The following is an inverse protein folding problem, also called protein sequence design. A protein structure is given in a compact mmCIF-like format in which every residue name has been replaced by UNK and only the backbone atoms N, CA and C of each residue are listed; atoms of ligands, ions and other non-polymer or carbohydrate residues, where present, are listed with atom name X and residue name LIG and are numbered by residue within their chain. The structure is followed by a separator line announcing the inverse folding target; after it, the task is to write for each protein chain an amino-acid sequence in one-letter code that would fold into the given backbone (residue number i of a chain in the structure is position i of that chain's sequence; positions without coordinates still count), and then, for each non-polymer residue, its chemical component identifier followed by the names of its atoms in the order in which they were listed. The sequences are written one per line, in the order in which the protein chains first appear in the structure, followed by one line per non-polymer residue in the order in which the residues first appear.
data_IF_393969683061
#
_entry.id   IF_393969683061
#
_cell.length_a   1.000
_cell.length_b   1.000
_cell.length_c   1.000
_cell.angle_alpha   90.00
_cell.angle_beta   90.00
_cell.angle_gamma   90.00
#
_symmetry.space_group_name_H-M   'P 1'
#
loop_
_entity.id
_entity.type
_entity.pdbx_description
1 polymer ?
#
# COMPACT_ATOMS: atom_id res chain seq x y z
N UNK A 1 -4.96 9.23 -3.70
CA UNK A 1 -3.51 10.33 -4.62
C UNK A 1 -3.33 11.50 -4.41
N UNK A 2 -4.43 12.41 -4.81
CA UNK A 2 -4.47 13.95 -4.62
C UNK A 2 -3.80 14.19 -2.63
N UNK A 3 -4.67 13.42 -1.55
CA UNK A 3 -3.72 13.83 -0.20
C UNK A 3 -2.08 13.38 -0.31
N UNK A 4 -1.54 12.17 -0.70
CA UNK A 4 0.10 12.26 -0.62
C UNK A 4 0.51 12.82 -1.31
N UNK A 5 -0.37 13.54 -2.67
CA UNK A 5 0.42 14.43 -3.57
C UNK A 5 0.88 15.96 -2.99
N UNK A 6 -0.13 16.24 -1.97
CA UNK A 6 -0.62 17.12 -1.09
C UNK A 6 0.69 17.53 0.08
N UNK A 7 0.70 16.02 0.72
CA UNK A 7 2.02 15.86 2.14
C UNK A 7 2.60 15.80 1.54
N UNK A 8 3.19 15.20 0.06
CA UNK A 8 4.63 15.43 -0.56
C UNK A 8 5.30 16.44 -0.69
N UNK A 9 4.52 17.76 -1.38
CA UNK A 9 4.57 18.91 -1.74
C UNK A 9 5.06 20.02 -0.34
N UNK A 10 4.56 19.28 0.76
CA UNK A 10 4.75 19.95 1.59
C UNK A 10 5.69 19.49 2.77
N UNK A 11 6.37 18.42 2.59
CA UNK A 11 7.26 17.79 3.19
C UNK A 11 8.44 18.11 2.80
N UNK A 12 8.22 18.57 1.57
CA UNK A 12 9.80 18.51 0.73
C UNK A 12 10.47 19.79 1.02
N UNK A 13 9.66 21.09 1.81
CA UNK A 13 9.73 22.03 1.92
C UNK A 13 10.37 21.74 3.08
N UNK A 14 10.06 20.65 3.95
CA UNK A 14 11.07 20.62 5.65
C UNK A 14 12.10 20.83 5.65
N UNK A 15 13.11 21.14 6.38
CA UNK A 15 14.35 21.10 6.86
C UNK A 15 14.12 19.75 7.12
N UNK A 16 15.65 19.02 6.51
CA UNK A 16 15.70 17.33 6.31
C UNK A 16 15.03 16.44 5.62
N UNK A 17 14.17 17.10 5.12
CA UNK A 17 13.55 16.07 4.21
C UNK A 17 14.78 15.67 2.89
N UNK A 18 15.41 16.46 2.70
CA UNK A 18 16.63 15.99 1.77
C UNK A 18 16.64 14.90 1.43
N UNK A 19 17.51 14.27 2.90
CA UNK A 19 18.13 13.77 3.31
C UNK A 19 17.61 11.95 3.72
N UNK A 20 15.75 12.32 3.58
CA UNK A 20 15.14 11.39 3.34
C UNK A 20 14.91 10.91 1.50
N UNK A 21 15.10 11.97 1.07
CA UNK A 21 15.22 11.78 -0.87
C UNK A 21 15.89 11.06 -1.15
N UNK A 22 17.50 11.34 -0.60
CA UNK A 22 18.93 10.62 -0.74
C UNK A 22 19.04 9.61 -0.34
N UNK A 23 18.00 9.13 0.52
CA UNK A 23 17.62 7.44 0.89
C UNK A 23 16.96 6.92 -0.01
N UNK A 24 15.99 7.42 -0.16
CA UNK A 24 15.17 6.59 -1.46
C UNK A 24 15.74 6.26 -2.75
N UNK A 25 17.15 7.40 -3.55
CA UNK A 25 17.52 7.47 -4.23
C UNK A 25 18.94 6.87 -4.26
N UNK A 26 19.61 6.27 -3.07
CA UNK A 26 20.92 6.01 -3.35
C UNK A 26 20.82 4.97 -3.81
N UNK A 27 21.90 4.01 -4.55
CA UNK A 27 21.23 2.89 -5.32
C UNK A 27 22.71 2.79 -4.55
N UNK A 28 22.29 1.16 -3.90
CA UNK A 28 23.76 0.44 -3.50
C UNK A 28 23.60 -0.95 -3.99
N UNK A 29 24.99 -1.17 -5.18
CA UNK A 29 25.40 -1.87 -5.77
C UNK A 29 25.49 -3.21 -5.14
N UNK A 30 25.72 -3.23 -4.05
CA UNK A 30 26.03 -4.54 -3.18
C UNK A 30 24.73 -5.22 -2.42
N UNK A 31 23.35 -4.29 -2.29
CA UNK A 31 22.37 -5.17 -2.04
C UNK A 31 21.58 -5.38 -3.79
N UNK A 32 21.70 -5.18 -4.82
CA UNK A 32 21.17 -5.16 -5.91
C UNK A 32 22.02 -6.82 -6.37
N UNK A 33 23.27 -7.04 -5.87
CA UNK A 33 24.00 -8.19 -5.98
C UNK A 33 23.76 -9.09 -4.65
N UNK A 34 22.72 -8.66 -3.96
CA UNK A 34 22.37 -9.91 -2.96
C UNK A 34 21.04 -10.61 -3.37
N UNK A 35 20.96 -11.89 -3.51
CA UNK A 35 19.74 -12.74 -3.90
C UNK A 35 18.78 -12.14 -3.28
N UNK A 36 18.74 -11.94 -1.53
CA UNK A 36 17.88 -11.95 -0.41
C UNK A 36 17.39 -10.16 -0.93
N UNK A 37 17.37 -9.64 -1.18
CA UNK A 37 17.35 -8.35 -1.77
C UNK A 37 15.70 -8.39 -2.75
N UNK A 38 16.19 -9.59 -3.95
CA UNK A 38 15.62 -9.95 -4.87
C UNK A 38 14.20 -10.84 -4.44
N UNK A 39 14.51 -11.79 -3.55
CA UNK A 39 12.78 -12.61 -3.05
C UNK A 39 12.55 -11.78 -2.07
N UNK A 40 13.11 -10.62 -1.45
CA UNK A 40 12.06 -10.01 -0.59
C UNK A 40 11.24 -8.83 -1.29
N UNK A 41 11.70 -8.25 -2.43
CA UNK A 41 11.19 -7.67 -3.29
C UNK A 41 10.33 -8.30 -3.81
N UNK A 42 10.30 -9.54 -4.28
CA UNK A 42 9.32 -10.42 -5.24
C UNK A 42 7.83 -10.50 -4.48
N UNK A 43 8.69 -11.31 -2.96
CA UNK A 43 7.52 -11.23 -2.07
C UNK A 43 6.79 -10.33 -1.67
N UNK A 44 7.27 -8.88 -1.74
CA UNK A 44 6.56 -7.79 -1.47
C UNK A 44 5.57 -7.87 -2.36
N UNK A 45 5.96 -7.91 -3.67
CA UNK A 45 5.28 -7.39 -4.91
C UNK A 45 3.81 -8.80 -5.06
N UNK A 46 4.36 -10.00 -4.98
CA UNK A 46 3.60 -10.94 -4.26
C UNK A 46 2.47 -10.93 -3.94
N UNK A 47 2.77 -10.03 -2.74
CA UNK A 47 1.38 -9.59 -1.53
C UNK A 47 1.02 -8.47 -1.55
N UNK A 48 1.41 -7.58 -2.77
CA UNK A 48 1.09 -5.87 -2.83
C UNK A 48 -0.40 -6.26 -4.04
N UNK A 49 -0.01 -7.00 -5.06
CA UNK A 49 -0.69 -7.59 -6.19
C UNK A 49 -1.76 -8.36 -5.56
N UNK A 50 -1.92 -9.14 -4.51
CA UNK A 50 -2.89 -10.04 -3.74
C UNK A 50 -2.82 -11.30 -4.57
N UNK A 51 -1.71 -11.71 -5.51
CA UNK A 51 -1.29 -12.90 -6.00
C UNK A 51 -0.75 -14.09 -4.94
N UNK A 52 -0.19 -13.83 -3.85
CA UNK A 52 0.05 -14.49 -2.81
C UNK A 52 -1.21 -15.09 -1.92
N UNK A 53 -2.14 -14.72 -1.58
CA UNK A 53 -3.65 -14.53 -1.13
C UNK A 53 -4.72 -14.88 -2.14
N UNK A 54 -4.19 -15.26 -3.55
CA UNK A 54 -5.27 -16.21 -4.26
C UNK A 54 -6.22 -15.38 -4.40
N UNK A 55 -7.03 -13.97 -4.18
CA UNK A 55 -7.36 -12.35 -4.70
C UNK A 55 -7.36 -12.22 -6.25
N UNK A 56 -6.21 -12.00 -7.02
CA UNK A 56 -6.46 -12.11 -8.11
C UNK A 56 -6.80 -13.19 -9.01
N UNK A 57 -6.88 -14.11 -8.39
CA UNK A 57 -7.64 -15.51 -9.41
C UNK A 57 -8.51 -15.62 -9.01
N UNK A 58 -9.19 -15.37 -7.72
CA UNK A 58 -10.86 -15.19 -7.54
C UNK A 58 -11.42 -13.84 -8.57
N UNK A 59 -10.98 -12.65 -7.97
CA UNK A 59 -11.51 -11.73 -8.96
C UNK A 59 -11.45 -12.20 -10.33
N UNK A 60 -10.45 -12.43 -11.00
CA UNK A 60 -10.26 -12.90 -12.62
C UNK A 60 -11.02 -13.93 -12.72
N UNK A 61 -11.76 -14.59 -12.33
CA UNK A 61 -12.80 -15.37 -11.99
C UNK A 61 -14.18 -14.78 -12.58
N UNK A 62 -14.28 -13.94 -11.97
CA UNK A 62 -15.53 -13.03 -12.12
C UNK A 62 -15.92 -11.65 -13.50
N UNK A 63 -14.66 -11.73 -14.15
CA UNK A 63 -14.11 -10.96 -15.15
C UNK A 63 -14.98 -11.53 -15.99
N UNK A 64 -15.62 -10.63 -17.26
CA UNK A 64 -16.57 -10.82 -18.66
C UNK A 64 -15.38 -11.74 -19.29
N UNK A 65 -16.03 -12.17 -20.34
CA UNK A 65 -15.40 -12.66 -21.37
C UNK A 65 -14.62 -11.75 -22.57
N UNK A 66 -15.14 -10.51 -22.38
CA UNK A 66 -14.89 -9.45 -23.56
C UNK A 66 -13.28 -8.59 -22.40
N UNK A 67 -13.28 -9.03 -21.26
CA UNK A 67 -12.19 -8.32 -20.56
C UNK A 67 -10.88 -8.63 -21.03
N UNK A 68 -10.27 -7.53 -21.43
CA UNK A 68 -8.65 -7.40 -21.56
C UNK A 68 -7.55 -7.96 -20.22
N UNK A 69 -7.43 -9.41 -20.00
CA UNK A 69 -7.06 -9.65 -18.66
C UNK A 69 -5.18 -8.87 -18.91
N UNK A 70 -4.42 -9.04 -20.02
CA UNK A 70 -3.16 -8.85 -19.91
C UNK A 70 -3.09 -7.09 -19.76
N UNK A 71 -4.39 -6.32 -20.41
CA UNK A 71 -4.30 -4.79 -20.09
C UNK A 71 -4.57 -4.52 -18.89
N UNK A 72 -5.74 -5.06 -18.30
CA UNK A 72 -6.14 -4.66 -16.76
C UNK A 72 -5.26 -5.26 -15.66
N UNK A 73 -4.24 -6.51 -15.69
CA UNK A 73 -3.32 -6.34 -15.17
C UNK A 73 -2.04 -5.78 -15.15
N UNK A 74 -1.79 -5.31 -16.07
CA UNK A 74 -0.92 -4.38 -16.02
C UNK A 74 -0.69 -2.70 -15.67
N UNK A 75 -2.23 -2.31 -15.77
CA UNK A 75 -2.92 -1.14 -14.87
C UNK A 75 -3.03 -1.11 -13.60
N UNK A 76 -3.54 -2.63 -13.22
CA UNK A 76 -3.01 -2.87 -11.51
C UNK A 76 -1.93 -2.90 -11.16
N UNK A 77 -0.72 -3.02 -11.82
CA UNK A 77 0.96 -3.36 -11.97
C UNK A 77 0.87 -1.86 -11.66
N UNK A 78 0.88 -1.42 -12.97
CA UNK A 78 1.16 0.43 -12.73
C UNK A 78 0.52 1.49 -11.66
N UNK A 79 -0.66 0.90 -11.22
CA UNK A 79 -1.24 2.07 -10.31
C UNK A 79 -0.35 1.60 -8.93
N UNK A 80 -0.41 0.01 -8.55
CA UNK A 80 0.16 -0.45 -7.95
C UNK A 80 0.81 0.36 -6.81
N UNK A 81 1.99 0.16 -8.64
CA UNK A 81 3.51 0.33 -8.02
C UNK A 81 3.63 2.12 -7.95
N UNK A 82 2.94 2.68 -8.44
CA UNK A 82 2.48 4.63 -8.23
C UNK A 82 2.55 4.44 -7.19
N UNK A 83 1.52 3.98 -6.34
CA UNK A 83 0.75 4.39 -5.00
C UNK A 83 2.25 4.43 -3.74
N UNK A 84 2.93 3.20 -4.35
CA UNK A 84 3.95 2.43 -3.18
C UNK A 84 4.85 3.42 -3.36
N UNK A 85 5.33 4.11 -4.57
CA UNK A 85 6.37 5.00 -4.72
C UNK A 85 5.74 6.71 -4.23
N UNK A 86 4.69 7.03 -4.52
CA UNK A 86 3.95 8.43 -3.41
C UNK A 86 3.86 7.62 -2.17
N UNK A 87 3.42 7.03 -1.76
CA UNK A 87 3.79 6.85 0.08
C UNK A 87 5.01 6.94 0.10
N UNK A 88 6.12 6.53 -0.17
CA UNK A 88 7.32 6.07 0.57
C UNK A 88 8.03 7.81 -0.08
N UNK A 89 8.13 8.38 -1.26
CA UNK A 89 8.07 9.93 -1.47
C UNK A 89 7.89 10.86 -0.35
N UNK A 90 6.85 10.14 0.76
CA UNK A 90 6.38 11.34 1.75
C UNK A 90 6.56 10.53 2.60
N UNK A 91 6.59 9.30 3.04
CA UNK A 91 6.82 9.00 4.50
C UNK A 91 8.39 8.75 4.96
N UNK A 92 9.37 8.58 4.14
CA UNK A 92 10.49 8.46 4.49
C UNK A 92 10.94 10.09 4.20
N UNK A 93 10.43 10.56 3.61
CA UNK A 93 11.20 12.31 3.78
C UNK A 93 10.57 13.12 5.44
N UNK A 94 9.36 12.51 5.40
CA UNK A 94 8.55 12.70 6.64
C UNK A 94 9.33 11.99 7.86
N UNK A 95 9.95 10.62 7.93
CA UNK A 95 10.76 10.41 8.57
C UNK A 95 12.36 11.03 8.86
N UNK A 96 13.14 11.45 8.37
CA UNK A 96 13.81 12.41 8.41
C UNK A 96 13.85 13.51 8.84
N UNK A 97 12.47 14.34 8.32
CA UNK A 97 12.69 15.46 9.02
C UNK A 97 12.35 15.60 11.16
N UNK A 98 12.11 14.12 11.35
CA UNK A 98 11.96 14.15 13.16
C UNK A 98 13.40 13.49 13.57
N UNK A 99 14.07 13.30 12.75
CA UNK A 99 15.46 12.83 12.59
C UNK A 99 15.05 11.26 12.93
N UNK A 100 14.24 10.74 13.04
CA UNK A 100 13.83 9.20 12.88
C UNK A 100 14.79 8.54 11.90
N UNK A 101 15.49 7.09 12.51
CA UNK A 101 16.55 6.35 11.71
C UNK A 101 15.59 6.05 10.37
N UNK A 102 15.89 6.26 9.42
CA UNK A 102 15.47 5.56 8.36
C UNK A 102 15.18 4.38 7.66
N UNK A 103 15.98 3.61 8.31
CA UNK A 103 15.60 1.54 8.03
C UNK A 103 14.52 1.01 8.81
N UNK A 104 13.83 1.92 9.60
CA UNK A 104 12.90 1.50 10.34
C UNK A 104 11.53 1.31 9.50
N UNK A 105 10.88 0.19 9.62
CA UNK A 105 9.52 -0.07 9.07
C UNK A 105 8.56 -0.72 9.97
N UNK A 106 7.23 -1.01 9.22
CA UNK A 106 6.01 -1.03 10.11
C UNK A 106 5.12 -0.06 10.25
N UNK A 107 4.44 -0.61 11.17
CA UNK A 107 2.84 0.18 11.13
C UNK A 107 3.33 1.40 11.66
N UNK A 108 4.07 1.53 12.51
CA UNK A 108 5.03 3.30 12.99
C UNK A 108 5.19 4.22 11.80
N UNK A 109 5.54 3.45 10.93
CA UNK A 109 5.52 4.71 9.84
C UNK A 109 4.07 5.51 9.60
N UNK A 110 3.30 4.82 9.42
CA UNK A 110 2.44 4.97 8.71
C UNK A 110 1.36 5.99 10.78
N UNK A 111 1.66 5.03 11.68
CA UNK A 111 0.70 5.85 12.81
C UNK A 111 1.25 6.82 13.80
N UNK A 112 2.98 6.78 13.68
CA UNK A 112 3.90 7.73 14.54
C UNK A 112 4.17 8.84 13.78
N UNK A 113 4.74 8.62 12.46
CA UNK A 113 5.46 9.78 11.86
C UNK A 113 4.44 10.65 10.58
N UNK A 114 3.93 9.99 10.44
CA UNK A 114 2.91 10.67 9.33
C UNK A 114 1.83 11.48 10.57
N UNK A 115 1.13 11.41 11.81
CA UNK A 115 0.44 12.05 12.40
C UNK A 115 1.46 13.22 12.86
N UNK A 116 2.60 13.18 13.56
CA UNK A 116 4.03 14.34 14.44
C UNK A 116 3.88 15.24 13.00
N UNK A 117 4.20 15.15 11.94
CA UNK A 117 4.01 15.54 10.47
C UNK A 117 2.90 16.56 10.20
N UNK A 118 1.46 15.84 10.40
CA UNK A 118 0.35 16.84 10.22
C UNK A 118 0.50 17.66 11.26
N UNK A 119 0.52 17.50 12.88
CA UNK A 119 0.55 18.95 13.82
C UNK A 119 1.13 19.57 13.37
N UNK A 120 2.26 19.51 12.95
CA UNK A 120 3.40 20.96 12.38
C UNK A 120 2.60 21.87 11.28
N UNK A 121 1.83 20.99 10.39
CA UNK A 121 1.43 21.96 9.48
C UNK A 121 -0.20 22.71 9.83
N UNK A 122 -0.55 24.13 9.11
CA UNK A 122 -1.59 24.53 8.98
C UNK A 122 -2.69 23.68 8.75
N UNK A 123 -3.44 23.72 9.23
CA UNK A 123 -4.91 23.07 9.26
C UNK A 123 -4.87 20.80 9.33
N UNK A 124 -3.63 20.94 10.05
CA UNK A 124 -3.10 19.60 10.25
C UNK A 124 -4.16 18.51 10.90
N UNK A 125 -5.08 19.16 11.63
CA UNK A 125 -6.14 18.24 12.39
C UNK A 125 -7.28 17.25 11.44
N UNK A 126 -7.66 18.55 10.27
CA UNK A 126 -8.38 17.99 9.03
C UNK A 126 -7.88 17.29 8.55
N UNK A 127 -6.56 18.08 8.01
CA UNK A 127 -5.32 16.97 7.17
C UNK A 127 -5.25 15.41 7.68
N UNK A 128 -5.33 14.99 9.41
CA UNK A 128 -4.90 14.19 9.81
C UNK A 128 -6.32 13.25 9.93
N UNK A 129 -7.58 13.66 9.83
CA UNK A 129 -8.67 13.26 10.27
C UNK A 129 -9.27 12.67 8.51
N UNK A 130 -9.13 13.16 7.35
CA UNK A 130 -9.10 13.02 6.14
C UNK A 130 -8.65 11.68 5.65
N UNK A 131 -6.83 11.84 6.22
CA UNK A 131 -6.08 10.74 5.85
C UNK A 131 -6.56 9.37 7.04
N UNK A 132 -6.77 9.53 7.85
CA UNK A 132 -7.08 8.07 8.75
C UNK A 132 -9.02 8.01 8.36
N UNK A 133 -9.45 8.59 7.52
CA UNK A 133 -10.71 8.27 7.13
C UNK A 133 -9.76 7.40 5.97
N UNK A 134 -9.60 7.95 4.85
CA UNK A 134 -9.12 7.22 3.64
C UNK A 134 -8.32 5.85 4.23
N UNK A 135 -7.40 6.01 4.97
CA UNK A 135 -6.47 4.92 5.78
C UNK A 135 -7.76 3.76 6.27
N UNK A 136 -8.87 4.19 6.41
CA UNK A 136 -9.80 3.35 7.64
C UNK A 136 -10.69 2.81 6.23
N UNK A 137 -10.96 3.63 4.96
CA UNK A 137 -11.66 2.78 3.77
C UNK A 137 -10.58 1.81 3.06
N UNK A 138 -9.49 2.12 2.80
CA UNK A 138 -8.56 1.72 2.03
C UNK A 138 -8.55 -0.09 3.07
N UNK A 139 -8.13 -0.03 4.02
CA UNK A 139 -7.95 -1.41 5.11
C UNK A 139 -9.11 -2.41 4.98
N UNK A 140 -10.47 -1.60 4.96
CA UNK A 140 -12.09 -2.38 4.66
C UNK A 140 -12.06 -2.69 3.24
N UNK A 141 -11.40 -2.16 2.20
CA UNK A 141 -11.17 -2.69 0.89
C UNK A 141 -10.71 -4.06 0.80
N UNK A 142 -9.43 -3.68 1.57
CA UNK A 142 -8.24 -4.59 1.90
C UNK A 142 -9.06 -5.93 2.73
N UNK A 143 -9.65 -5.70 3.57
CA UNK A 143 -10.57 -6.90 4.08
C UNK A 143 -11.58 -7.34 3.50
N UNK A 144 -12.41 -6.30 2.64
CA UNK A 144 -13.19 -7.40 1.51
C UNK A 144 -12.72 -8.33 0.67
N UNK A 145 -11.03 -7.42 0.38
CA UNK A 145 -10.78 -8.21 -0.91
C UNK A 145 -10.16 -10.00 -0.03
N UNK A 146 -9.18 -9.59 1.17
CA UNK A 146 -9.13 -11.21 1.73
C UNK A 146 -10.04 -12.06 2.35
N UNK A 147 -11.48 -11.95 2.43
CA UNK A 147 -12.32 -12.63 2.69
C UNK A 147 -12.81 -13.70 1.20
N UNK A 148 -12.69 -12.57 0.58
CA UNK A 148 -13.12 -12.97 -0.55
C UNK A 148 -13.18 -14.69 -1.35
N UNK A 149 -11.63 -14.92 -1.07
CA UNK A 149 -11.03 -15.96 -1.30
C UNK A 149 -11.58 -17.33 -0.39
N UNK A 150 -11.79 -17.34 1.29
CA UNK A 150 -12.38 -18.25 1.92
C UNK A 150 -13.69 -18.33 1.30
N UNK A 151 -14.87 -16.99 1.40
CA UNK A 151 -16.18 -16.94 1.05
C UNK A 151 -16.36 -18.13 -0.43
N UNK A 152 -15.50 -17.55 -0.94
CA UNK A 152 -15.66 -18.31 -2.68
C UNK A 152 -15.58 -20.09 -2.16
N UNK A 153 -14.40 -20.21 -1.17
CA UNK A 153 -14.53 -21.84 -1.33
C UNK A 153 -15.22 -22.42 -0.52
N UNK A 154 -15.82 -21.27 0.58
CA UNK A 154 -17.25 -22.08 1.20
C UNK A 154 -18.55 -22.50 0.33
N UNK A 155 -18.67 -21.12 -0.45
CA UNK A 155 -19.51 -21.57 -1.30
C UNK A 155 -19.69 -22.71 -2.41
N UNK A 156 -18.10 -22.93 -2.97
CA UNK A 156 -18.15 -24.21 -4.06
C UNK A 156 -18.35 -25.38 -3.16
N UNK A 157 -17.44 -25.40 -2.14
CA UNK A 157 -17.77 -26.80 -1.11
C UNK A 157 -19.06 -27.22 -1.05
N UNK A 158 -19.64 -26.37 -0.34
CA UNK A 158 -20.86 -26.83 0.44
C UNK A 158 -21.79 -26.45 -0.38
N UNK A 159 -21.23 -25.94 -1.77
CA UNK A 159 -22.50 -25.75 -2.00
C UNK A 159 -23.90 -24.81 -2.00
N UNK A 160 -23.38 -23.35 -1.22
CA UNK A 160 -24.47 -22.87 -0.44
C UNK A 160 -24.37 -21.12 -1.39
N UNK A 161 -25.55 -20.76 -0.50
CA UNK A 161 -25.47 -19.20 -1.32
C UNK A 161 -24.73 -18.53 -0.74
N UNK A 162 -24.41 -17.18 -1.08
CA UNK A 162 -23.54 -16.20 -0.86
C UNK A 162 -23.79 -15.40 0.28
N UNK A 163 -24.89 -15.22 1.39
CA UNK A 163 -25.15 -14.88 2.56
C UNK A 163 -24.68 -15.59 3.27
N UNK A 164 -24.99 -17.23 3.41
CA UNK A 164 -24.82 -18.10 4.51
C UNK A 164 -23.67 -18.25 4.55
N UNK A 165 -22.73 -18.60 2.74
CA UNK A 165 -20.74 -18.68 3.39
C UNK A 165 -20.36 -17.42 3.78
N UNK A 166 -20.85 -16.29 3.85
CA UNK A 166 -20.25 -14.89 3.55
C UNK A 166 -20.35 -15.07 5.95
N UNK A 167 -21.40 -15.67 6.54
CA UNK A 167 -21.86 -15.75 7.90
C UNK A 167 -21.21 -16.87 8.44
N UNK A 168 -20.62 -17.86 7.65
CA UNK A 168 -19.53 -18.88 8.38
C UNK A 168 -17.99 -18.87 7.82
N UNK A 169 -18.04 -17.51 6.90
CA UNK A 169 -16.47 -17.16 7.23
C UNK A 169 -15.74 -16.24 8.05
#
# INVERSE_FOLDING_TARGET
FALFIGLGIYVSFQQGASDGYRYIFRVDKSALANPKTWIFALGQAFFSLSVAGNGTLIYGSYLSDEENIPASAGRVAFFDTLAAMLAALVIIPAMATTGAKLNQGGPGLLFIYLPNLMKSMPGGHVIAILFFVAVLLAGMTSLINLYEAPIATVQEKLKLGRVPACTLT
#
